data_IF_740769898660
#
_entry.id   IF_740769898660
#
_cell.length_a   1.000
_cell.length_b   1.000
_cell.length_c   1.000
_cell.angle_alpha   90.00
_cell.angle_beta   90.00
_cell.angle_gamma   90.00
#
_symmetry.space_group_name_H-M   'P 1'
#
loop_
_entity.id
_entity.type
_entity.pdbx_description
1 polymer ?
#
# COMPACT_ATOMS: atom_id res chain seq x y z
N UNK A 1 6.99 38.14 6.25
CA UNK A 1 7.29 36.78 5.78
C UNK A 1 5.24 36.81 5.05
N UNK A 2 5.03 36.50 3.96
CA UNK A 2 3.98 36.43 3.14
C UNK A 2 3.43 34.89 3.68
N UNK A 3 2.59 34.88 3.69
CA UNK A 3 1.75 33.60 3.67
C UNK A 3 1.18 33.43 2.64
N UNK A 4 1.66 32.07 1.96
CA UNK A 4 1.01 31.24 0.55
C UNK A 4 -0.11 30.70 0.83
N UNK A 5 -0.59 30.29 -0.33
CA UNK A 5 -1.46 29.19 0.06
C UNK A 5 -1.35 27.98 0.49
N UNK A 6 0.38 27.35 0.14
CA UNK A 6 0.53 26.43 0.48
C UNK A 6 1.25 26.35 2.11
N UNK A 7 1.46 27.41 2.69
CA UNK A 7 1.18 27.80 3.75
C UNK A 7 0.21 27.06 4.51
N UNK A 8 -0.82 27.78 4.18
CA UNK A 8 -2.05 27.48 4.29
C UNK A 8 -2.52 26.02 4.69
N UNK A 9 -2.24 25.46 3.35
CA UNK A 9 -2.55 24.08 3.07
C UNK A 9 -1.68 23.53 4.68
N UNK A 10 -0.51 23.72 4.53
CA UNK A 10 0.36 22.72 5.46
C UNK A 10 -0.70 22.97 6.80
N UNK A 11 -1.17 24.02 7.43
CA UNK A 11 -1.71 24.44 8.16
C UNK A 11 -2.85 23.56 8.60
N UNK A 12 -3.68 23.58 7.29
CA UNK A 12 -4.87 22.72 7.45
C UNK A 12 -4.87 21.36 7.62
N UNK A 13 -3.61 20.98 7.17
CA UNK A 13 -3.40 19.64 7.40
C UNK A 13 -2.83 18.88 8.69
N UNK A 14 -1.90 20.26 9.32
CA UNK A 14 -1.50 19.78 10.41
C UNK A 14 -2.76 19.63 11.54
N UNK A 15 -3.74 20.58 11.88
CA UNK A 15 -5.37 20.70 12.29
C UNK A 15 -5.79 19.63 11.79
N UNK A 16 -5.96 18.97 10.42
CA UNK A 16 -6.70 17.66 10.48
C UNK A 16 -6.19 16.59 10.89
N UNK A 17 -5.02 16.28 11.21
CA UNK A 17 -4.22 15.27 11.66
C UNK A 17 -4.50 15.33 13.05
N UNK A 18 -4.11 16.31 13.67
CA UNK A 18 -4.74 16.76 15.10
C UNK A 18 -6.08 16.36 15.26
N UNK A 19 -6.89 15.59 14.70
CA UNK A 19 -8.39 15.40 14.66
C UNK A 19 -9.27 16.70 14.88
N UNK A 20 -9.27 18.08 14.73
CA UNK A 20 -10.04 19.17 14.68
C UNK A 20 -11.16 18.95 14.17
N UNK A 21 -12.66 19.40 13.97
CA UNK A 21 -13.41 19.68 13.56
C UNK A 21 -13.10 20.80 12.01
N UNK A 22 -13.95 20.85 11.41
CA UNK A 22 -13.49 21.18 10.17
C UNK A 22 -14.26 23.41 10.87
N UNK A 23 -14.86 23.15 11.11
CA UNK A 23 -15.35 24.43 12.14
C UNK A 23 -14.15 24.97 13.19
N UNK A 24 -13.79 24.15 14.35
CA UNK A 24 -12.11 24.32 14.85
C UNK A 24 -11.45 25.20 13.87
N UNK A 25 -11.06 24.46 13.37
CA UNK A 25 -9.92 25.08 12.70
C UNK A 25 -10.11 26.13 11.59
N UNK A 26 -10.95 26.33 11.33
CA UNK A 26 -11.86 27.80 10.84
C UNK A 26 -11.35 28.88 11.96
N UNK A 27 -12.38 28.69 12.86
CA UNK A 27 -12.03 29.61 14.10
C UNK A 27 -10.44 29.64 14.67
N UNK A 28 -9.93 28.61 14.22
CA UNK A 28 -8.59 28.89 15.06
C UNK A 28 -7.88 29.36 14.02
N UNK A 29 -7.81 29.35 12.57
CA UNK A 29 -7.11 30.57 11.26
C UNK A 29 -7.68 31.45 11.02
N UNK A 30 -8.97 32.21 11.68
CA UNK A 30 -9.44 33.59 11.75
C UNK A 30 -9.41 34.28 12.44
N UNK A 31 -9.20 33.41 14.06
CA UNK A 31 -8.62 34.35 15.09
C UNK A 31 -7.24 35.06 14.69
N UNK A 32 -6.61 33.90 14.11
CA UNK A 32 -5.01 33.81 14.34
C UNK A 32 -4.34 34.91 13.04
N UNK A 33 -5.35 34.98 11.98
CA UNK A 33 -4.66 35.63 10.58
C UNK A 33 -5.86 36.81 10.31
N UNK A 34 -7.21 36.93 10.67
CA UNK A 34 -7.71 37.56 10.43
C UNK A 34 -8.53 37.49 9.31
N UNK A 35 -8.64 38.74 8.29
CA UNK A 35 -8.40 38.25 6.62
C UNK A 35 -7.75 37.97 6.13
N UNK A 36 -6.62 37.48 6.48
CA UNK A 36 -5.93 37.01 5.39
C UNK A 36 -6.01 35.37 5.71
N UNK A 37 -6.91 34.47 6.49
CA UNK A 37 -7.60 33.42 6.73
C UNK A 37 -7.88 33.05 5.19
N UNK A 38 -7.69 31.48 5.32
CA UNK A 38 -8.80 31.11 4.11
C UNK A 38 -10.07 31.10 3.87
N UNK A 39 -10.66 31.12 3.47
CA UNK A 39 -12.48 30.85 3.60
C UNK A 39 -12.82 29.35 4.06
N UNK A 40 -13.81 29.43 4.70
CA UNK A 40 -14.60 27.94 5.07
C UNK A 40 -14.59 26.79 4.17
N UNK A 41 -14.83 27.35 2.84
CA UNK A 41 -15.29 26.70 1.57
C UNK A 41 -13.79 26.23 1.48
N UNK A 42 -12.67 26.51 1.65
CA UNK A 42 -11.24 26.05 0.77
C UNK A 42 -10.67 25.18 2.24
N UNK A 43 -11.01 25.26 3.54
CA UNK A 43 -10.76 24.15 4.25
C UNK A 43 -11.89 23.03 4.21
N UNK A 44 -13.14 23.46 3.75
CA UNK A 44 -13.78 22.32 3.49
C UNK A 44 -13.38 20.92 2.41
N UNK A 45 -13.39 21.69 1.34
CA UNK A 45 -12.49 21.24 0.09
C UNK A 45 -11.12 20.44 0.44
N UNK A 46 -10.22 21.15 1.10
CA UNK A 46 -9.16 20.29 1.86
C UNK A 46 -9.35 19.23 2.76
N UNK A 47 -10.38 19.21 3.69
CA UNK A 47 -10.59 18.36 4.49
C UNK A 47 -11.24 16.95 3.62
N UNK A 48 -12.20 17.26 2.30
CA UNK A 48 -12.62 16.37 1.78
C UNK A 48 -11.28 15.57 0.94
N UNK A 49 -10.30 16.63 0.67
CA UNK A 49 -9.46 16.03 -0.25
C UNK A 49 -8.75 15.04 0.59
N UNK A 50 -8.63 15.16 2.03
CA UNK A 50 -7.64 15.00 3.14
C UNK A 50 -8.34 13.43 3.08
N UNK A 51 -9.74 13.64 3.73
CA UNK A 51 -10.33 12.39 3.84
C UNK A 51 -10.31 11.42 2.83
N UNK A 52 -10.47 11.99 1.08
CA UNK A 52 -10.39 11.00 -0.22
C UNK A 52 -8.88 10.32 -0.43
N UNK A 53 -7.80 10.91 0.32
CA UNK A 53 -6.88 10.07 0.47
C UNK A 53 -6.88 9.00 1.51
N UNK A 54 -7.50 9.18 2.96
CA UNK A 54 -7.33 7.93 3.79
C UNK A 54 -8.25 6.99 3.26
N UNK A 55 -9.20 6.99 2.17
CA UNK A 55 -10.19 6.28 1.10
C UNK A 55 -9.03 5.16 0.81
N UNK A 56 -8.05 5.75 0.13
CA UNK A 56 -7.48 4.89 -0.71
C UNK A 56 -6.00 4.37 -0.06
N UNK A 57 -6.19 4.18 1.34
CA UNK A 57 -4.94 3.60 2.33
C UNK A 57 -5.51 2.05 2.66
N UNK A 58 -7.13 2.19 2.24
CA UNK A 58 -7.74 0.88 2.53
C UNK A 58 -7.39 -0.23 1.34
N UNK A 59 -7.15 -1.18 1.65
CA UNK A 59 -6.72 -2.27 0.58
C UNK A 59 -7.14 -3.58 0.94
N UNK A 60 -7.35 -4.39 0.23
CA UNK A 60 -7.39 -5.87 0.29
C UNK A 60 -6.13 -6.84 -0.32
N UNK A 61 -5.53 -7.72 0.28
CA UNK A 61 -4.03 -8.58 -0.32
C UNK A 61 -5.06 -9.79 -1.15
N UNK A 62 -5.15 -10.01 -1.84
CA UNK A 62 -5.39 -11.13 -2.91
C UNK A 62 -4.35 -11.41 -3.43
N UNK A 63 -4.17 -12.96 -3.22
CA UNK A 63 -3.27 -13.87 -4.11
C UNK A 63 -4.15 -15.05 -5.53
N UNK A 64 -3.63 -15.07 -6.10
CA UNK A 64 -3.90 -16.21 -7.07
C UNK A 64 -2.70 -17.02 -7.63
N UNK A 65 -3.26 -18.45 -7.75
CA UNK A 65 -2.12 -19.61 -8.55
C UNK A 65 -1.82 -19.25 -9.96
N UNK A 66 -1.21 -19.08 -10.56
CA UNK A 66 -1.48 -19.62 -12.07
C UNK A 66 -0.12 -20.41 -12.88
N UNK A 67 -1.05 -21.71 -13.36
CA UNK A 67 0.00 -22.60 -14.07
C UNK A 67 1.02 -22.47 -14.65
N UNK A 68 2.33 -22.61 -14.59
CA UNK A 68 3.42 -21.83 -15.99
C UNK A 68 3.78 -23.61 -16.22
N UNK A 69 4.44 -23.51 -17.41
CA UNK A 69 5.37 -24.31 -17.73
C UNK A 69 6.49 -24.64 -17.01
N UNK A 70 6.97 -25.84 -16.56
CA UNK A 70 7.86 -26.37 -15.59
C UNK A 70 8.72 -26.07 -16.85
N UNK A 71 10.36 -25.32 -16.51
CA UNK A 71 11.42 -24.80 -17.50
C UNK A 71 12.53 -24.44 -16.43
N UNK A 72 13.75 -24.98 -16.69
CA UNK A 72 14.88 -24.18 -16.18
C UNK A 72 15.99 -23.74 -16.96
N UNK A 73 15.96 -22.41 -16.61
CA UNK A 73 16.63 -21.55 -16.96
C UNK A 73 18.13 -21.23 -16.54
N UNK A 74 19.30 -21.24 -17.00
CA UNK A 74 19.92 -20.31 -16.56
C UNK A 74 20.51 -19.20 -16.96
N UNK A 75 19.82 -17.63 -16.43
CA UNK A 75 20.20 -16.55 -16.40
C UNK A 75 21.82 -16.09 -16.64
N UNK A 76 22.21 -16.08 -17.22
CA UNK A 76 23.88 -15.44 -17.22
C UNK A 76 23.69 -14.59 -16.55
N UNK A 77 22.33 -13.34 -16.26
CA UNK A 77 22.89 -11.76 -15.88
C UNK A 77 22.96 -11.85 -13.80
N UNK A 78 22.28 -12.94 -13.48
CA UNK A 78 21.70 -13.26 -12.50
C UNK A 78 22.99 -14.24 -11.67
N UNK A 79 23.81 -14.84 -13.03
CA UNK A 79 24.51 -15.89 -12.35
C UNK A 79 24.37 -17.23 -12.08
N UNK A 80 22.74 -17.38 -12.27
CA UNK A 80 21.83 -18.29 -11.11
C UNK A 80 20.56 -18.66 -12.21
N UNK A 81 20.26 -20.33 -11.69
CA UNK A 81 19.70 -21.03 -12.02
C UNK A 81 17.91 -20.71 -12.04
N UNK A 82 17.33 -20.24 -12.77
CA UNK A 82 15.79 -20.05 -12.44
C UNK A 82 14.95 -21.65 -12.95
N UNK A 83 13.62 -20.93 -12.10
CA UNK A 83 12.54 -22.13 -12.75
C UNK A 83 12.43 -23.35 -11.26
N UNK A 84 13.13 -22.98 -10.29
CA UNK A 84 13.45 -24.28 -9.17
C UNK A 84 11.91 -23.44 -8.39
N UNK A 85 11.28 -24.25 -7.41
CA UNK A 85 10.38 -23.35 -6.42
C UNK A 85 10.97 -22.17 -5.58
N UNK A 86 10.53 -21.13 -5.37
CA UNK A 86 11.01 -20.70 -4.38
C UNK A 86 10.13 -20.27 -2.75
N UNK A 87 9.10 -20.80 -2.84
CA UNK A 87 8.21 -20.59 -2.00
C UNK A 87 8.64 -21.59 -0.70
N UNK A 88 8.63 -21.37 1.02
CA UNK A 88 9.48 -21.71 1.68
C UNK A 88 8.73 -23.63 1.75
N UNK A 89 9.43 -24.48 1.28
CA UNK A 89 8.95 -26.00 1.55
C UNK A 89 10.08 -26.84 2.31
N UNK A 90 9.45 -27.75 3.48
CA UNK A 90 10.15 -28.15 4.34
C UNK A 90 10.57 -29.47 3.89
N UNK A 91 10.70 -29.72 2.81
CA UNK A 91 11.94 -30.64 1.97
C UNK A 91 12.84 -29.71 1.50
N UNK A 92 14.22 -29.80 1.62
CA UNK A 92 15.29 -28.65 0.49
C UNK A 92 15.64 -29.64 -0.51
N UNK A 93 14.41 -30.52 -1.23
CA UNK A 93 14.99 -30.96 -2.58
C UNK A 93 14.34 -29.45 -3.60
N UNK A 94 15.27 -29.93 -4.58
CA UNK A 94 15.40 -29.08 -5.68
C UNK A 94 14.30 -29.26 -6.74
N UNK A 95 13.49 -28.88 -6.49
CA UNK A 95 12.28 -29.52 -7.42
C UNK A 95 11.76 -27.90 -8.65
N UNK A 96 10.97 -28.52 -9.45
CA UNK A 96 10.66 -27.23 -10.52
C UNK A 96 9.43 -26.99 -10.17
N UNK A 97 9.33 -25.88 -10.53
CA UNK A 97 8.52 -24.79 -10.30
C UNK A 97 6.89 -25.31 -11.61
N UNK A 98 5.90 -25.45 -11.21
CA UNK A 98 4.62 -25.95 -12.18
C UNK A 98 3.57 -24.76 -11.93
N UNK A 99 3.40 -24.08 -10.44
CA UNK A 99 2.87 -22.84 -10.27
C UNK A 99 3.51 -21.43 -9.92
N UNK A 100 2.89 -20.56 -9.94
CA UNK A 100 3.51 -18.98 -10.02
C UNK A 100 2.50 -18.63 -8.91
N UNK A 101 2.81 -18.57 -7.53
CA UNK A 101 1.64 -17.39 -6.89
C UNK A 101 1.94 -16.51 -6.74
N UNK A 102 0.99 -15.56 -6.94
CA UNK A 102 1.26 -14.10 -7.24
C UNK A 102 0.46 -13.13 -6.24
N UNK A 103 0.83 -12.25 -5.56
CA UNK A 103 0.65 -11.19 -4.28
C UNK A 103 -0.22 -9.77 -4.86
N UNK A 104 -1.15 -9.50 -5.12
CA UNK A 104 -1.39 -8.07 -5.16
C UNK A 104 -2.72 -7.27 -4.46
N UNK A 105 -2.15 -6.14 -4.03
CA UNK A 105 -3.13 -4.77 -3.14
C UNK A 105 -4.00 -4.77 -4.25
N UNK A 106 -4.66 -4.88 -3.32
CA UNK A 106 -6.01 -3.98 -4.69
C UNK A 106 -7.01 -3.33 -3.96
N UNK A 107 -6.85 -2.01 -4.41
CA UNK A 107 -7.99 -0.69 -3.92
C UNK A 107 -9.65 -1.04 -3.50
N UNK A 108 -10.07 -0.98 -2.20
CA UNK A 108 -11.14 -1.12 -1.93
C UNK A 108 -12.18 -0.26 -2.58
N UNK A 109 -12.07 1.16 -2.30
CA UNK A 109 -12.78 2.19 -2.62
C UNK A 109 -12.18 2.73 -3.94
N UNK A 110 -10.91 2.05 -4.51
CA UNK A 110 -10.81 3.06 -5.07
C UNK A 110 -10.04 1.68 -6.38
N UNK A 111 -10.42 2.04 -8.07
CA UNK A 111 -10.01 1.03 -8.83
C UNK A 111 -8.31 0.83 -9.45
N UNK A 112 -7.72 0.18 -8.20
CA UNK A 112 -5.56 -0.14 -8.34
C UNK A 112 -5.68 -1.22 -7.93
N UNK A 113 -4.28 -1.56 -8.62
CA UNK A 113 -4.05 -2.86 -8.37
C UNK A 113 -2.69 -2.72 -8.81
N UNK A 114 -1.78 -3.32 -7.50
CA UNK A 114 -0.46 -3.65 -7.58
C UNK A 114 0.00 -5.20 -7.19
N UNK A 115 1.20 -5.40 -7.73
CA UNK A 115 2.02 -6.84 -7.57
C UNK A 115 2.86 -6.22 -6.35
N UNK A 116 2.66 -6.93 -5.92
CA UNK A 116 3.56 -6.92 -4.53
C UNK A 116 4.76 -7.61 -4.25
N UNK A 117 4.69 -9.08 -4.53
CA UNK A 117 5.29 -10.06 -4.43
C UNK A 117 4.71 -11.37 -5.56
N UNK A 118 5.69 -12.32 -5.80
CA UNK A 118 5.29 -13.65 -6.33
C UNK A 118 6.59 -14.65 -6.15
N UNK A 119 5.53 -15.68 -5.63
CA UNK A 119 6.38 -16.99 -5.29
C UNK A 119 6.13 -17.96 -6.53
N UNK A 120 7.37 -19.10 -6.86
CA UNK A 120 7.05 -20.17 -7.04
C UNK A 120 6.66 -21.48 -6.49
N UNK A 121 5.59 -21.94 -7.01
CA UNK A 121 5.32 -23.11 -6.35
C UNK A 121 5.23 -24.44 -7.03
N UNK A 122 4.91 -25.74 -6.51
CA UNK A 122 4.35 -27.07 -7.19
C UNK A 122 3.09 -26.92 -7.15
N UNK A 123 2.17 -28.36 -7.62
CA UNK A 123 0.87 -27.94 -7.81
C UNK A 123 0.40 -27.99 -6.41
N UNK A 124 1.00 -27.55 -5.33
CA UNK A 124 0.62 -27.62 -3.59
C UNK A 124 0.97 -27.00 -2.96
N UNK A 125 1.13 -26.50 -2.11
CA UNK A 125 1.74 -25.05 -0.99
C UNK A 125 1.22 -25.12 0.38
N UNK A 126 1.87 -25.27 1.44
CA UNK A 126 1.70 -25.58 3.09
C UNK A 126 0.80 -24.10 3.11
N UNK A 127 -0.17 -24.26 3.43
CA UNK A 127 -1.27 -22.78 3.75
C UNK A 127 -0.58 -22.55 5.43
N UNK A 128 0.30 -22.82 5.90
CA UNK A 128 0.94 -22.70 7.81
C UNK A 128 1.57 -21.07 6.74
N UNK A 129 2.53 -21.63 5.81
CA UNK A 129 3.57 -20.75 5.59
C UNK A 129 3.29 -19.16 4.68
N UNK A 130 1.79 -19.35 4.08
CA UNK A 130 1.21 -18.37 3.61
C UNK A 130 0.45 -17.68 4.58
N UNK A 131 0.42 -18.16 5.68
CA UNK A 131 -0.68 -16.99 6.90
C UNK A 131 0.66 -16.19 7.50
N UNK A 132 2.12 -16.90 7.41
CA UNK A 132 3.26 -15.90 8.07
C UNK A 132 3.52 -15.13 6.84
N UNK A 133 3.93 -15.09 5.58
CA UNK A 133 3.97 -14.48 3.95
C UNK A 133 2.82 -13.13 4.70
N UNK A 134 1.03 -13.92 4.94
CA UNK A 134 -0.05 -12.64 5.03
C UNK A 134 0.70 -11.86 5.92
N UNK A 135 0.95 -12.24 7.36
CA UNK A 135 1.17 -11.42 8.53
C UNK A 135 2.49 -10.98 8.68
N UNK A 136 3.49 -11.03 7.73
CA UNK A 136 4.65 -10.22 7.07
C UNK A 136 3.93 -8.74 6.41
N UNK A 137 2.93 -8.93 5.23
CA UNK A 137 2.65 -8.00 4.75
C UNK A 137 1.75 -7.15 5.72
N UNK A 138 1.27 -7.65 6.52
CA UNK A 138 -0.15 -7.03 7.05
C UNK A 138 1.25 -5.86 8.15
N UNK A 139 2.46 -6.63 9.01
CA UNK A 139 3.29 -5.63 9.42
C UNK A 139 3.92 -4.61 8.69
N UNK A 140 4.06 -4.86 7.22
CA UNK A 140 5.08 -3.76 6.79
C UNK A 140 4.04 -2.93 6.38
N UNK A 141 2.80 -3.28 6.02
CA UNK A 141 2.05 -1.62 6.30
C UNK A 141 1.36 -0.78 7.19
N UNK A 142 1.99 -1.49 8.72
CA UNK A 142 1.88 -0.46 9.70
C UNK A 142 3.05 0.42 10.04
N UNK A 143 3.94 -0.11 9.41
CA UNK A 143 5.45 0.70 9.58
C UNK A 143 5.52 1.53 8.57
N UNK A 144 4.81 1.77 7.62
CA UNK A 144 5.06 3.28 6.61
C UNK A 144 3.78 3.52 6.42
#
# INVERSE_FOLDING_TARGET
>A
MELTRENFRAMIYYDFQRGLLRQECIDQLTSTFGDKAPSFATVKRWYNEFNRSCVNKECGLVYDEMSITSKRIFDTSLNATLGNITFPNDQNTVTHATHALVFMLVGTASRWKHIVDYHFTEDSFNSLVLKDIVLYFRLYKQLK
#
